data_IF_781164718076
#
_entry.id   IF_781164718076
#
_cell.length_a   1.000
_cell.length_b   1.000
_cell.length_c   1.000
_cell.angle_alpha   90.00
_cell.angle_beta   90.00
_cell.angle_gamma   90.00
#
_symmetry.space_group_name_H-M   'P 1'
#
loop_
_entity.id
_entity.type
_entity.pdbx_description
1 polymer ?
#
# COMPACT_ATOMS: atom_id res chain seq x y z
N UNK A 1 -1.06 55.86 -33.21
CA UNK A 1 -1.49 55.99 -32.38
C UNK A 1 -2.85 55.18 -32.05
N UNK A 2 -2.75 54.23 -31.17
CA UNK A 2 -3.45 52.76 -31.11
C UNK A 2 -4.08 52.88 -29.65
N UNK A 3 -5.11 53.05 -29.90
CA UNK A 3 -6.08 53.40 -28.55
C UNK A 3 -6.25 51.86 -27.93
N UNK A 4 -5.14 51.19 -27.12
CA UNK A 4 -6.09 49.84 -26.33
C UNK A 4 -7.27 50.25 -25.92
N UNK A 5 -8.10 50.26 -25.69
CA UNK A 5 -9.29 50.09 -24.83
C UNK A 5 -8.80 48.91 -24.12
N UNK A 6 -8.47 49.00 -22.69
CA UNK A 6 -8.46 47.91 -21.61
C UNK A 6 -9.96 47.71 -21.24
N UNK A 7 -10.60 47.20 -22.03
CA UNK A 7 -12.21 47.01 -21.33
C UNK A 7 -11.78 45.99 -20.30
N UNK A 8 -11.65 46.75 -18.93
CA UNK A 8 -11.96 46.04 -17.66
C UNK A 8 -13.34 45.08 -17.64
N UNK A 9 -13.10 44.36 -17.77
CA UNK A 9 -14.78 43.07 -17.58
C UNK A 9 -14.89 43.36 -15.73
N UNK A 10 -15.90 44.29 -15.44
CA UNK A 10 -16.30 44.72 -14.18
C UNK A 10 -16.60 43.63 -13.76
N UNK A 11 -16.28 42.49 -13.37
CA UNK A 11 -16.56 41.06 -12.73
C UNK A 11 -17.71 41.87 -11.34
N UNK A 12 -18.69 41.58 -11.67
CA UNK A 12 -19.96 42.04 -10.88
C UNK A 12 -20.41 40.97 -10.23
N UNK A 13 -19.65 41.24 -8.99
CA UNK A 13 -20.06 40.01 -7.77
C UNK A 13 -20.91 39.91 -6.97
N UNK A 14 -21.63 39.55 -7.83
CA UNK A 14 -23.45 39.90 -7.53
C UNK A 14 -23.14 38.52 -6.12
N UNK A 15 -23.20 38.68 -4.70
CA UNK A 15 -23.06 38.18 -3.64
C UNK A 15 -23.65 36.50 -4.01
N UNK A 16 -25.39 36.72 -4.41
CA UNK A 16 -26.57 35.57 -4.91
C UNK A 16 -25.72 34.54 -5.66
N UNK A 17 -24.95 35.31 -7.23
CA UNK A 17 -24.24 34.47 -8.03
C UNK A 17 -23.59 33.28 -7.65
N UNK A 18 -22.39 34.38 -6.68
CA UNK A 18 -21.46 33.60 -6.13
C UNK A 18 -21.89 32.68 -4.80
N UNK A 19 -22.73 33.00 -4.40
CA UNK A 19 -23.66 31.72 -3.14
C UNK A 19 -24.04 30.58 -3.89
N UNK A 20 -24.26 30.40 -4.85
CA UNK A 20 -24.57 30.15 -6.19
C UNK A 20 -23.97 28.96 -6.63
N UNK A 21 -22.75 29.93 -7.07
CA UNK A 21 -21.62 28.83 -7.73
C UNK A 21 -20.74 28.13 -6.42
N UNK A 22 -21.08 28.87 -5.21
CA UNK A 22 -20.06 27.89 -4.05
C UNK A 22 -20.86 27.00 -3.67
N UNK A 23 -22.48 26.51 -3.35
CA UNK A 23 -23.07 25.61 -3.15
C UNK A 23 -23.27 24.73 -4.16
N UNK A 24 -23.51 25.01 -5.82
CA UNK A 24 -23.52 23.80 -6.82
C UNK A 24 -21.83 23.18 -6.67
N UNK A 25 -21.05 24.34 -6.34
CA UNK A 25 -19.26 23.19 -6.15
C UNK A 25 -19.25 22.24 -4.79
N UNK A 26 -19.95 22.89 -3.80
CA UNK A 26 -19.57 21.82 -2.42
C UNK A 26 -20.80 20.73 -2.73
N UNK A 27 -22.24 20.90 -3.73
CA UNK A 27 -23.13 19.81 -3.98
C UNK A 27 -22.44 18.87 -4.44
N UNK A 28 -21.49 19.39 -5.76
CA UNK A 28 -20.91 18.26 -6.63
C UNK A 28 -19.68 17.41 -6.26
N UNK A 29 -18.75 18.59 -4.81
CA UNK A 29 -17.99 17.63 -4.35
C UNK A 29 -18.47 16.51 -3.29
N UNK A 30 -19.64 16.93 -2.52
CA UNK A 30 -19.72 16.04 -1.62
C UNK A 30 -20.38 14.84 -2.28
N UNK A 31 -20.95 14.57 -3.73
CA UNK A 31 -21.45 13.49 -4.41
C UNK A 31 -20.64 12.85 -4.71
N UNK A 32 -19.19 13.26 -5.44
CA UNK A 32 -18.37 12.47 -5.65
C UNK A 32 -17.41 11.92 -4.89
N UNK A 33 -17.26 13.01 -3.50
CA UNK A 33 -16.71 12.13 -2.51
C UNK A 33 -17.38 11.17 -1.65
N UNK A 34 -18.67 11.17 -1.95
CA UNK A 34 -19.74 9.90 -1.32
C UNK A 34 -19.41 9.11 -1.69
N UNK A 35 -19.60 8.65 -3.02
CA UNK A 35 -19.56 7.82 -4.38
C UNK A 35 -18.20 6.84 -4.25
N UNK A 36 -16.97 8.13 -4.16
CA UNK A 36 -15.96 7.21 -3.39
C UNK A 36 -15.50 7.01 -2.22
N UNK A 37 -15.94 7.31 -1.13
CA UNK A 37 -15.90 6.70 0.14
C UNK A 37 -16.91 5.26 -0.14
N UNK A 38 -17.49 5.10 -0.55
CA UNK A 38 -19.11 3.96 -0.81
C UNK A 38 -18.34 2.66 -1.94
N UNK A 39 -17.36 3.22 -2.60
CA UNK A 39 -16.72 2.29 -3.29
C UNK A 39 -15.73 1.53 -2.88
N UNK A 40 -15.17 2.86 -1.81
CA UNK A 40 -14.00 2.09 -0.88
C UNK A 40 -14.33 1.35 -0.04
N UNK A 41 -15.41 1.70 0.88
CA UNK A 41 -15.21 0.25 1.56
C UNK A 41 -15.54 -0.97 1.37
N UNK A 42 -16.75 -1.32 -0.15
CA UNK A 42 -17.12 -2.34 -0.40
C UNK A 42 -15.72 -2.71 -1.09
N UNK A 43 -14.68 -2.01 -1.58
CA UNK A 43 -13.76 -2.56 -1.96
C UNK A 43 -12.46 -2.75 -1.35
N UNK A 44 -12.53 -2.29 -0.07
CA UNK A 44 -11.46 -2.56 0.63
C UNK A 44 -11.41 -4.16 1.38
N UNK A 45 -12.28 -4.61 1.88
CA UNK A 45 -12.90 -5.87 1.86
C UNK A 45 -12.21 -6.96 0.45
N UNK A 46 -12.11 -6.64 -0.15
CA UNK A 46 -12.05 -7.58 -1.34
C UNK A 46 -10.30 -7.53 -1.75
N UNK A 47 -9.56 -6.03 -1.24
CA UNK A 47 -8.30 -6.04 -1.53
C UNK A 47 -7.61 -6.47 -0.70
N UNK A 48 -8.30 -6.77 0.55
CA UNK A 48 -7.38 -7.04 1.88
C UNK A 48 -7.71 -8.79 1.83
N UNK A 49 -8.34 -9.82 1.03
CA UNK A 49 -8.97 -10.84 0.74
C UNK A 49 -7.68 -11.08 -0.70
N UNK A 50 -7.50 -10.60 -1.34
CA UNK A 50 -6.59 -10.73 -2.68
C UNK A 50 -5.20 -10.93 -2.10
N UNK A 51 -5.18 -9.28 -1.19
CA UNK A 51 -4.02 -9.40 -0.79
C UNK A 51 -2.95 -10.30 0.05
N UNK A 52 -3.97 -10.91 0.84
CA UNK A 52 -3.59 -12.26 1.65
C UNK A 52 -3.64 -13.16 0.78
N UNK A 53 -4.15 -13.63 -0.18
CA UNK A 53 -4.34 -14.57 -0.97
C UNK A 53 -2.83 -14.34 -1.96
N UNK A 54 -2.26 -13.45 -2.36
CA UNK A 54 -0.79 -13.17 -2.84
C UNK A 54 0.31 -13.24 -1.72
N UNK A 55 -0.27 -12.65 -0.44
CA UNK A 55 0.88 -13.06 0.49
C UNK A 55 1.30 -14.77 0.98
N UNK A 56 0.04 -15.59 1.07
CA UNK A 56 -0.07 -16.78 1.13
C UNK A 56 0.85 -17.50 0.04
N UNK A 57 0.51 -16.75 -1.15
CA UNK A 57 1.26 -17.43 -2.04
C UNK A 57 2.81 -17.21 -2.41
N UNK A 58 2.99 -15.82 -2.14
CA UNK A 58 4.47 -15.18 -1.68
C UNK A 58 4.99 -16.54 -0.90
N UNK A 59 4.62 -16.88 0.48
CA UNK A 59 5.21 -17.48 1.56
C UNK A 59 5.31 -18.84 0.83
N UNK A 60 4.00 -19.31 -0.05
CA UNK A 60 4.53 -20.70 -0.50
C UNK A 60 5.90 -20.82 -1.18
N UNK A 61 6.36 -19.82 -1.80
CA UNK A 61 7.33 -19.84 -3.14
C UNK A 61 8.65 -19.60 -2.15
N UNK A 62 8.61 -19.02 -1.37
CA UNK A 62 9.83 -18.97 -0.10
C UNK A 62 10.34 -19.73 0.50
N UNK A 63 8.90 -20.51 0.98
CA UNK A 63 9.61 -21.99 2.23
C UNK A 63 8.18 -22.69 1.90
N UNK A 64 8.64 -24.11 2.23
CA UNK A 64 7.78 -25.07 2.06
C UNK A 64 7.03 -25.31 3.56
N UNK A 65 5.93 -25.28 3.79
CA UNK A 65 4.94 -25.22 4.56
C UNK A 65 3.73 -25.70 4.22
N UNK A 66 3.32 -26.41 4.85
CA UNK A 66 1.21 -26.80 5.36
C UNK A 66 0.67 -25.57 5.31
N UNK A 67 1.11 -24.57 6.75
CA UNK A 67 0.64 -24.18 7.00
C UNK A 67 1.21 -22.75 7.68
N UNK A 68 0.83 -21.43 7.61
CA UNK A 68 1.00 -20.25 8.03
C UNK A 68 0.51 -19.59 9.32
N UNK A 69 1.31 -19.12 10.43
CA UNK A 69 0.49 -18.32 11.32
C UNK A 69 0.22 -17.09 10.80
N UNK A 70 -0.82 -16.07 12.00
CA UNK A 70 -0.95 -14.60 11.86
C UNK A 70 0.34 -14.43 11.77
N UNK A 71 0.50 -12.71 11.19
CA UNK A 71 1.27 -12.11 11.54
C UNK A 71 1.80 -12.32 12.91
N UNK A 72 3.12 -12.14 13.09
CA UNK A 72 3.97 -12.02 14.66
C UNK A 72 4.06 -10.47 15.20
N UNK A 73 3.96 -10.50 15.96
CA UNK A 73 4.33 -9.04 17.01
C UNK A 73 5.55 -8.46 16.31
N UNK A 74 5.82 -7.61 16.10
CA UNK A 74 7.25 -7.57 15.82
C UNK A 74 7.66 -6.59 16.83
N UNK A 75 8.65 -6.97 17.29
CA UNK A 75 9.49 -6.41 18.35
C UNK A 75 10.42 -5.63 17.88
N UNK A 76 10.38 -3.98 19.01
CA UNK A 76 11.90 -2.95 18.32
C UNK A 76 12.91 -3.18 17.90
N UNK A 77 13.93 -4.23 18.87
CA UNK A 77 14.45 -5.14 18.06
C UNK A 77 14.69 -5.64 16.79
N UNK A 78 13.44 -6.01 16.42
CA UNK A 78 13.84 -7.06 15.14
C UNK A 78 13.22 -5.16 14.20
N UNK A 79 12.42 -4.48 14.53
CA UNK A 79 12.57 -3.56 13.15
C UNK A 79 13.83 -2.37 13.17
N UNK A 80 14.49 -2.46 14.41
CA UNK A 80 15.81 -1.60 14.95
C UNK A 80 17.20 -2.02 13.64
N UNK A 81 17.04 -3.90 13.80
CA UNK A 81 18.10 -4.45 13.07
C UNK A 81 17.50 -4.52 11.74
N UNK A 82 16.28 -4.62 11.09
CA UNK A 82 15.65 -3.70 9.88
C UNK A 82 15.93 -2.73 8.94
N UNK A 83 15.78 -1.76 10.09
CA UNK A 83 16.36 -0.68 9.58
C UNK A 83 17.60 -0.38 9.48
N UNK A 84 18.60 -1.20 10.19
CA UNK A 84 19.83 -0.35 10.32
C UNK A 84 20.72 -1.34 9.08
N UNK A 85 20.16 -2.12 8.32
CA UNK A 85 20.14 -3.06 6.85
C UNK A 85 19.39 -1.99 5.78
N UNK A 86 18.70 -0.93 6.29
CA UNK A 86 17.92 -0.08 5.30
C UNK A 86 16.40 -0.35 4.24
N UNK A 87 16.11 -2.07 5.18
CA UNK A 87 14.77 -2.01 4.90
C UNK A 87 13.61 -2.00 5.98
N UNK A 88 12.37 -1.86 5.72
CA UNK A 88 11.05 -1.74 7.07
C UNK A 88 10.88 -3.26 6.88
N UNK A 89 10.78 -3.59 8.12
CA UNK A 89 10.04 -5.42 8.64
C UNK A 89 8.70 -4.62 8.57
N UNK A 90 7.83 -5.23 7.92
CA UNK A 90 6.38 -5.07 7.75
C UNK A 90 5.55 -6.39 8.13
N UNK A 91 6.01 -7.42 8.08
CA UNK A 91 5.37 -8.53 8.72
C UNK A 91 6.20 -9.85 9.30
N UNK A 92 6.11 -10.64 10.12
CA UNK A 92 6.60 -12.08 10.01
C UNK A 92 5.58 -12.73 10.49
N UNK A 93 5.72 -14.21 9.77
CA UNK A 93 4.81 -15.39 9.75
C UNK A 93 5.83 -16.82 10.50
N UNK A 94 5.17 -17.51 11.11
CA UNK A 94 5.83 -18.37 10.95
C UNK A 94 5.04 -19.68 10.12
N UNK A 95 5.97 -20.77 9.33
CA UNK A 95 5.84 -21.00 8.42
C UNK A 95 5.83 -22.54 9.53
N UNK A 96 4.63 -23.67 9.30
CA UNK A 96 4.97 -24.81 10.06
C UNK A 96 4.23 -25.95 8.88
N UNK A 97 4.99 -26.78 9.38
CA UNK A 97 4.67 -28.30 9.13
C UNK A 97 4.26 -29.07 9.65
N UNK A 98 3.12 -29.85 9.70
CA UNK A 98 2.70 -31.20 10.88
C UNK A 98 2.19 -30.79 12.01
N UNK A 99 2.33 -29.14 12.44
CA UNK A 99 1.86 -28.50 13.78
C UNK A 99 3.65 -28.46 14.29
N UNK A 100 4.29 -28.26 13.42
CA UNK A 100 6.18 -27.89 13.98
C UNK A 100 6.26 -26.93 13.38
N UNK A 101 7.04 -25.91 13.58
CA UNK A 101 7.95 -24.78 12.75
C UNK A 101 8.80 -25.16 12.52
N UNK A 102 9.42 -24.84 10.92
CA UNK A 102 9.76 -25.49 9.76
C UNK A 102 10.62 -24.25 9.67
N UNK A 103 10.16 -22.80 10.02
CA UNK A 103 10.95 -21.62 9.75
C UNK A 103 9.56 -20.59 9.93
N UNK A 104 10.43 -19.37 8.98
CA UNK A 104 9.61 -18.34 8.74
C UNK A 104 9.48 -17.44 7.88
N UNK A 105 8.67 -16.76 7.26
CA UNK A 105 8.26 -16.01 6.28
C UNK A 105 8.14 -14.25 6.69
N UNK A 106 8.79 -14.08 5.51
CA UNK A 106 9.39 -12.09 6.73
C UNK A 106 9.10 -11.39 5.42
N UNK A 107 8.19 -10.19 5.65
CA UNK A 107 7.70 -9.44 4.47
C UNK A 107 8.61 -8.46 4.92
N UNK A 108 9.37 -7.63 4.22
CA UNK A 108 10.31 -7.09 4.11
C UNK A 108 10.14 -5.60 3.22
N UNK A 109 10.02 -4.47 3.05
CA UNK A 109 9.80 -3.37 2.21
C UNK A 109 10.80 -2.91 2.26
N UNK A 110 11.32 -2.17 1.28
CA UNK A 110 12.16 -1.35 0.43
C UNK A 110 11.86 0.01 -0.48
N UNK A 111 12.53 1.18 -0.34
CA UNK A 111 12.38 2.14 -1.00
C UNK A 111 12.69 1.67 -2.43
N UNK A 112 11.98 1.92 -3.26
CA UNK A 112 12.81 1.78 -4.64
C UNK A 112 12.64 3.04 -5.28
N UNK A 113 12.82 2.89 -6.77
CA UNK A 113 12.70 4.75 -7.30
C UNK A 113 11.51 4.91 -7.49
N UNK A 114 10.15 4.43 -7.93
CA UNK A 114 9.28 4.48 -8.24
C UNK A 114 7.91 4.30 -6.66
N UNK A 115 8.46 3.85 -6.03
CA UNK A 115 7.83 3.29 -4.77
C UNK A 115 7.97 2.16 -3.59
N UNK A 116 7.21 1.69 -2.86
CA UNK A 116 7.90 0.66 -2.02
C UNK A 116 7.90 -0.69 -3.14
N UNK A 117 8.88 -1.13 -3.01
CA UNK A 117 9.09 -2.68 -3.24
C UNK A 117 8.70 -3.97 -1.95
N UNK A 118 7.50 -4.13 -1.94
CA UNK A 118 7.58 -5.78 -0.85
C UNK A 118 8.01 -6.72 -1.47
N UNK A 119 8.70 -7.67 -0.26
CA UNK A 119 9.57 -8.60 -0.59
C UNK A 119 9.15 -9.76 0.19
N UNK A 120 8.75 -10.96 0.03
CA UNK A 120 8.56 -12.53 0.61
C UNK A 120 10.01 -13.18 0.66
N UNK A 121 10.52 -12.79 2.24
CA UNK A 121 11.98 -13.59 2.55
C UNK A 121 11.65 -14.82 3.34
N UNK A 122 11.94 -16.07 3.13
CA UNK A 122 11.50 -17.36 3.37
C UNK A 122 13.16 -17.57 4.45
N UNK A 123 13.27 -18.17 5.64
CA UNK A 123 14.40 -18.44 6.62
C UNK A 123 13.61 -19.39 7.52
N UNK A 124 14.71 -20.46 7.25
CA UNK A 124 14.39 -22.16 7.96
C UNK A 124 14.70 -21.50 9.37
N UNK A 125 15.01 -22.71 10.42
CA UNK A 125 15.16 -22.97 11.40
C UNK A 125 16.63 -22.67 11.91
N UNK A 126 16.96 -22.60 11.41
CA UNK A 126 18.51 -22.90 11.12
C UNK A 126 19.32 -21.03 10.76
N UNK A 127 18.74 -20.63 10.32
CA UNK A 127 18.83 -18.72 9.81
C UNK A 127 19.14 -19.08 8.27
N UNK A 128 18.95 -19.98 7.70
CA UNK A 128 19.25 -20.04 6.03
C UNK A 128 18.12 -19.47 5.45
N UNK A 129 18.54 -18.57 4.53
CA UNK A 129 17.62 -18.06 3.68
C UNK A 129 17.31 -19.31 2.42
N UNK A 130 15.95 -19.65 2.60
CA UNK A 130 15.54 -20.76 1.83
C UNK A 130 14.56 -20.26 0.30
N UNK A 131 14.47 -19.01 -0.03
CA UNK A 131 13.31 -18.48 -0.56
C UNK A 131 13.52 -16.67 -0.52
N UNK A 132 13.53 -16.21 -1.73
CA UNK A 132 13.07 -14.65 -2.15
C UNK A 132 11.62 -14.11 -3.41
N UNK A 133 10.65 -14.04 -2.88
CA UNK A 133 9.82 -13.53 -4.01
C UNK A 133 9.41 -12.38 -3.81
N UNK A 134 9.06 -11.64 -4.94
CA UNK A 134 8.52 -10.02 -4.84
C UNK A 134 6.94 -10.23 -4.76
N UNK A 135 6.78 -9.49 -3.93
CA UNK A 135 4.91 -9.42 -3.62
C UNK A 135 4.52 -8.31 -4.08
N UNK A 136 4.85 -7.42 -4.52
CA UNK A 136 4.86 -6.23 -5.08
C UNK A 136 5.68 -4.96 -5.54
N UNK A 137 5.95 -4.53 -6.51
CA UNK A 137 6.55 -4.12 -7.36
C UNK A 137 6.26 -2.81 -7.92
N UNK A 138 6.43 -1.86 -7.65
CA UNK A 138 5.83 -0.78 -8.44
C UNK A 138 6.94 0.50 -9.49
N UNK A 139 8.26 -0.53 -9.64
CA UNK A 139 9.14 -0.63 -10.56
C UNK A 139 8.79 -0.17 -11.96
N UNK A 140 9.40 0.72 -12.68
CA UNK A 140 9.06 0.88 -14.19
C UNK A 140 9.42 -0.56 -14.96
N UNK A 141 8.96 -1.80 -15.40
CA UNK A 141 9.53 -3.05 -16.42
C UNK A 141 10.73 -2.47 -17.21
N UNK A 142 12.05 -3.36 -17.04
CA UNK A 142 13.49 -2.94 -17.62
C UNK A 142 14.45 -1.96 -17.01
N UNK A 143 13.93 -2.03 -15.82
CA UNK A 143 15.41 -1.50 -14.90
C UNK A 143 16.22 -2.54 -14.14
#
# INVERSE_FOLDING_TARGET
MSNEVKTKEKVDMDPKYIIKLTVTLFLTCMVVAGILGWVNSITKDKIAAITWEKTVAAMQQVITADDFSDAMELTDDMTAAATAQGGTLAAVYQAQSGGQPVGYAINVEASGSQGTISMMVGIDTDGTVTGVSIVTNAETSGI
#
